data_IF_299036444867
#
_entry.id   IF_299036444867
#
_cell.length_a   1.000
_cell.length_b   1.000
_cell.length_c   1.000
_cell.angle_alpha   90.00
_cell.angle_beta   90.00
_cell.angle_gamma   90.00
#
_symmetry.space_group_name_H-M   'P 1'
#
loop_
_entity.id
_entity.type
_entity.pdbx_description
1 polymer ?
#
# COMPACT_ATOMS: atom_id res chain seq x y z
N UNK A 1 -23.28 14.35 -13.26
CA UNK A 1 -22.95 13.68 -12.70
C UNK A 1 -21.62 12.95 -12.87
N UNK A 2 -20.68 12.97 -12.38
CA UNK A 2 -19.31 11.76 -12.57
C UNK A 2 -19.54 10.45 -12.86
N UNK A 3 -19.06 9.69 -14.26
CA UNK A 3 -19.34 8.53 -14.43
C UNK A 3 -18.74 7.81 -13.48
N UNK A 4 -19.52 6.61 -12.92
CA UNK A 4 -19.33 5.46 -12.19
C UNK A 4 -18.58 4.90 -12.42
N UNK A 5 -16.90 5.02 -12.03
CA UNK A 5 -15.84 3.18 -12.57
C UNK A 5 -16.19 2.85 -11.38
N UNK A 6 -16.24 1.62 -12.75
CA UNK A 6 -16.98 0.23 -12.50
C UNK A 6 -15.50 -0.22 -11.73
N UNK A 7 -15.00 -0.67 -10.74
CA UNK A 7 -14.03 -1.59 -10.14
C UNK A 7 -14.35 -2.53 -10.05
N UNK A 8 -13.46 -3.46 -10.61
CA UNK A 8 -13.37 -5.21 -10.72
C UNK A 8 -13.07 -5.39 -9.34
N UNK A 9 -13.50 -6.18 -8.39
CA UNK A 9 -12.88 -6.84 -7.06
C UNK A 9 -11.92 -8.10 -7.75
N UNK A 10 -10.99 -7.82 -6.52
CA UNK A 10 -9.75 -9.28 -6.64
C UNK A 10 -9.41 -9.76 -5.43
N UNK A 11 -10.22 -8.88 -4.20
CA UNK A 11 -10.54 -9.50 -3.26
C UNK A 11 -11.34 -9.32 -2.76
N UNK A 12 -12.36 -9.56 -1.85
CA UNK A 12 -13.77 -9.02 -0.50
C UNK A 12 -13.59 -9.51 0.59
N UNK A 13 -13.17 -8.91 1.41
CA UNK A 13 -13.38 -8.91 3.25
C UNK A 13 -12.63 -10.29 3.56
N UNK A 14 -11.33 -10.09 2.73
CA UNK A 14 -10.35 -11.30 3.39
C UNK A 14 -9.80 -10.79 4.30
N UNK A 15 -8.68 -11.83 5.07
CA UNK A 15 -8.12 -11.19 6.22
C UNK A 15 -6.53 -10.52 5.65
N UNK A 16 -5.85 -10.19 7.14
CA UNK A 16 -4.87 -9.61 6.38
C UNK A 16 -3.77 -10.16 6.06
N UNK A 17 -3.97 -11.27 6.23
CA UNK A 17 -2.57 -12.57 5.49
C UNK A 17 -2.74 -12.95 3.97
N UNK A 18 -4.06 -13.09 3.13
CA UNK A 18 -4.68 -13.43 2.46
C UNK A 18 -4.46 -11.90 1.70
N UNK A 19 -4.67 -10.79 1.92
CA UNK A 19 -5.00 -9.25 1.55
C UNK A 19 -3.58 -9.07 1.27
N UNK A 20 -2.95 -9.43 1.94
CA UNK A 20 -0.93 -9.30 1.95
C UNK A 20 -0.70 -10.17 0.37
N UNK A 21 -0.98 -11.19 0.90
CA UNK A 21 -0.10 -12.26 -0.87
C UNK A 21 -1.19 -11.67 -1.80
N UNK A 22 -2.40 -11.44 -2.20
CA UNK A 22 -2.97 -10.51 -3.24
C UNK A 22 -2.25 -9.18 -3.48
N UNK A 23 -1.91 -8.21 -2.12
CA UNK A 23 -0.68 -7.65 -2.59
C UNK A 23 0.64 -7.22 -3.16
N UNK A 24 0.71 -8.46 -2.79
CA UNK A 24 2.59 -8.97 -3.41
C UNK A 24 2.56 -9.37 -4.80
N UNK A 25 1.10 -9.87 -5.30
CA UNK A 25 0.99 -10.09 -6.80
C UNK A 25 1.21 -8.86 -7.63
N UNK A 26 0.71 -8.00 -6.96
CA UNK A 26 0.27 -6.40 -7.85
C UNK A 26 1.70 -6.40 -8.34
N UNK A 27 1.27 -5.50 -9.54
CA UNK A 27 2.45 -5.14 -9.75
C UNK A 27 2.95 -3.54 -8.85
N UNK A 28 4.30 -2.98 -9.26
CA UNK A 28 4.73 -1.72 -8.13
C UNK A 28 3.46 -0.57 -8.69
N UNK A 29 3.11 -0.30 -7.40
CA UNK A 29 2.18 0.66 -6.76
C UNK A 29 2.42 1.56 -6.03
N UNK A 30 2.25 3.20 -5.97
CA UNK A 30 2.11 4.09 -5.46
C UNK A 30 0.77 4.59 -4.75
N UNK A 31 0.67 4.55 -2.98
CA UNK A 31 -0.71 5.13 -2.79
C UNK A 31 -0.93 7.02 -2.78
N UNK A 32 -1.76 6.73 -3.86
CA UNK A 32 -2.11 8.32 -4.20
C UNK A 32 -2.80 8.80 -3.49
N UNK A 33 -3.66 8.00 -2.72
CA UNK A 33 -4.73 8.82 -1.81
C UNK A 33 -4.70 7.87 -0.41
N UNK A 34 -4.72 8.62 0.95
CA UNK A 34 -5.28 7.72 2.10
C UNK A 34 -5.96 8.18 2.84
N UNK A 35 -7.27 7.67 3.21
CA UNK A 35 -8.05 8.65 4.48
C UNK A 35 -8.83 7.56 5.09
N UNK A 36 -9.18 7.95 6.23
CA UNK A 36 -9.99 7.04 7.40
C UNK A 36 -11.25 8.04 6.95
N UNK A 37 -12.46 6.72 6.92
CA UNK A 37 -13.71 6.79 7.28
C UNK A 37 -14.42 5.90 8.04
N UNK A 38 -15.58 6.00 8.01
CA UNK A 38 -16.19 5.10 8.91
C UNK A 38 -16.49 3.90 7.92
N UNK A 39 -16.53 2.57 8.98
CA UNK A 39 -16.15 1.01 8.23
C UNK A 39 -17.11 0.91 7.72
N UNK A 40 -17.19 0.55 6.29
CA UNK A 40 -18.26 0.02 5.74
C UNK A 40 -18.34 -2.00 5.59
N UNK A 41 -16.85 -2.43 5.78
CA UNK A 41 -16.80 -3.59 6.17
C UNK A 41 -17.75 -4.23 6.93
N UNK A 42 -17.60 -3.73 8.60
CA UNK A 42 -18.39 -4.80 9.45
C UNK A 42 -19.54 -3.47 9.99
N UNK A 43 -20.83 -4.01 9.30
CA UNK A 43 -21.88 -3.11 9.25
C UNK A 43 -22.43 -2.88 11.29
N UNK A 44 -23.05 -1.89 11.18
CA UNK A 44 -23.39 -1.77 12.73
C UNK A 44 -22.02 -1.04 13.30
N UNK A 45 -21.28 -0.91 13.20
CA UNK A 45 -20.06 -0.48 14.67
C UNK A 45 -19.35 0.58 14.02
N UNK A 46 -19.00 1.54 15.18
CA UNK A 46 -18.49 2.84 15.32
C UNK A 46 -16.87 2.47 15.28
N UNK A 47 -16.18 2.06 13.76
CA UNK A 47 -15.18 1.97 13.80
C UNK A 47 -14.87 2.52 12.70
N UNK A 48 -13.22 2.93 12.27
CA UNK A 48 -12.83 3.52 10.99
C UNK A 48 -12.32 2.49 10.25
N UNK A 49 -12.57 2.31 8.78
CA UNK A 49 -11.93 1.81 7.73
C UNK A 49 -10.90 3.10 7.39
N UNK A 50 -9.66 2.58 6.74
CA UNK A 50 -8.73 3.19 6.07
C UNK A 50 -8.73 2.82 4.50
N UNK A 51 -9.33 3.93 3.60
CA UNK A 51 -9.65 3.70 2.06
C UNK A 51 -8.05 4.43 1.38
N UNK A 52 -7.86 3.79 0.78
CA UNK A 52 -6.38 3.82 -0.30
C UNK A 52 -6.79 3.89 -2.03
N UNK A 53 -6.62 4.76 -2.52
CA UNK A 53 -6.50 4.39 -4.27
C UNK A 53 -4.35 4.09 -4.60
N UNK A 54 -4.47 3.88 -5.44
CA UNK A 54 -3.57 3.01 -5.43
C UNK A 54 -2.91 3.92 -7.65
N UNK A 55 -1.58 3.92 -7.52
CA UNK A 55 -1.12 4.26 -8.64
C UNK A 55 -0.12 3.14 -9.50
N UNK A 56 -0.40 3.35 -10.94
CA UNK A 56 1.07 2.07 -11.10
C UNK A 56 2.01 2.78 -11.41
N UNK A 57 3.34 2.33 -10.05
CA UNK A 57 4.47 2.83 -10.51
C UNK A 57 6.01 2.08 -11.40
N UNK A 58 5.32 1.01 -12.27
CA UNK A 58 5.58 0.16 -12.63
C UNK A 58 6.92 0.26 -14.08
N UNK A 59 8.00 -0.11 -13.91
CA UNK A 59 8.90 0.66 -14.62
C UNK A 59 8.27 -0.09 -15.90
N UNK A 60 8.17 -1.34 -16.13
CA UNK A 60 7.33 -2.10 -17.08
C UNK A 60 6.03 -1.43 -18.42
N UNK A 61 5.45 -1.32 -17.87
CA UNK A 61 4.51 -0.32 -17.97
C UNK A 61 4.96 1.45 -18.43
N UNK A 62 5.66 2.07 -17.65
CA UNK A 62 6.39 3.35 -18.10
C UNK A 62 7.24 2.84 -19.05
N UNK A 63 7.83 2.05 -19.24
CA UNK A 63 8.60 1.92 -20.78
C UNK A 63 8.22 1.31 -21.85
N UNK A 64 6.88 0.86 -21.92
CA UNK A 64 6.12 0.00 -23.23
C UNK A 64 5.11 0.91 -23.54
N UNK A 65 4.94 2.26 -22.59
CA UNK A 65 4.08 3.40 -23.30
C UNK A 65 4.52 4.72 -22.85
N UNK A 66 4.72 6.09 -23.52
CA UNK A 66 5.08 7.16 -23.00
C UNK A 66 3.45 8.07 -22.11
N UNK A 67 2.72 6.91 -22.26
CA UNK A 67 1.44 7.40 -21.49
C UNK A 67 1.33 6.90 -19.93
N UNK A 68 0.87 7.78 -19.07
CA UNK A 68 0.86 7.79 -17.47
C UNK A 68 -0.30 5.82 -17.47
N UNK A 69 0.17 5.46 -17.18
CA UNK A 69 -0.60 3.83 -16.99
C UNK A 69 -2.24 4.43 -16.74
N UNK A 70 -2.95 3.42 -17.07
CA UNK A 70 -3.88 3.74 -17.16
C UNK A 70 -4.71 2.66 -15.97
N UNK A 71 -4.05 1.48 -15.02
CA UNK A 71 -4.11 1.39 -14.38
C UNK A 71 -4.82 1.74 -12.77
N UNK A 72 -5.69 1.79 -12.13
CA UNK A 72 -5.46 2.26 -10.65
C UNK A 72 -6.42 1.18 -10.01
N UNK A 73 -5.72 0.76 -8.31
CA UNK A 73 -5.91 -0.12 -7.58
C UNK A 73 -6.47 0.77 -6.48
N UNK A 74 -7.93 0.09 -6.03
CA UNK A 74 -8.70 0.57 -4.53
C UNK A 74 -7.97 -0.48 -3.73
N UNK A 75 -8.19 0.18 -2.49
CA UNK A 75 -7.34 -0.89 -1.40
C UNK A 75 -8.40 -0.27 0.21
N UNK A 76 -8.66 -1.17 0.89
CA UNK A 76 -10.13 -0.96 1.94
C UNK A 76 -9.54 -1.51 2.85
N UNK A 77 -9.32 -1.00 3.88
CA UNK A 77 -8.84 -2.08 5.28
C UNK A 77 -9.05 -1.30 6.23
N UNK A 78 -10.28 -2.25 6.98
CA UNK A 78 -11.18 -2.49 8.15
C UNK A 78 -9.58 -2.44 8.96
N UNK A 79 -10.18 -0.58 10.09
CA UNK A 79 -8.83 -0.67 11.24
C UNK A 79 -9.24 -1.83 12.53
N UNK A 80 -10.10 -2.42 12.99
CA UNK A 80 -10.69 -3.18 13.64
C UNK A 80 -10.53 -4.62 13.96
N UNK A 81 -11.06 -4.96 12.59
CA UNK A 81 -10.49 -6.64 12.68
C UNK A 81 -9.06 -7.03 11.31
N UNK A 82 -8.76 -5.74 10.70
CA UNK A 82 -7.48 -5.75 9.91
C UNK A 82 -8.01 -6.58 8.57
N UNK A 83 -9.02 -6.96 8.33
CA UNK A 83 -9.86 -7.35 6.99
C UNK A 83 -9.59 -6.39 6.01
N UNK A 84 -9.04 -6.76 4.85
CA UNK A 84 -9.06 -5.77 3.62
C UNK A 84 -10.03 -6.39 2.27
N UNK A 85 -10.41 -5.50 1.51
CA UNK A 85 -11.36 -5.46 0.07
C UNK A 85 -9.75 -4.31 -0.64
N UNK A 86 -10.40 -5.35 -2.06
CA UNK A 86 -8.83 -5.12 -2.84
C UNK A 86 -9.66 -5.03 -4.11
N UNK A 87 -9.44 -3.78 -5.00
CA UNK A 87 -10.47 -3.80 -6.60
C UNK A 87 -9.43 -3.07 -7.41
N UNK A 88 -9.49 -3.17 -8.88
CA UNK A 88 -8.72 -2.45 -9.65
C UNK A 88 -10.08 -2.02 -10.66
N UNK A 89 -9.43 -1.13 -11.25
CA UNK A 89 -9.55 -0.33 -12.72
C UNK A 89 -8.26 0.14 -13.79
N UNK A 90 -9.14 -0.07 -14.81
CA UNK A 90 -7.60 0.51 -16.05
C UNK A 90 -7.26 -1.03 -16.21
N UNK A 91 -6.31 -1.23 -17.05
CA UNK A 91 -5.71 -1.93 -17.59
C UNK A 91 -3.77 -1.59 -17.46
N UNK A 92 -3.09 -2.33 -17.29
CA UNK A 92 -1.71 -2.13 -17.36
C UNK A 92 -0.97 -2.26 -19.05
N UNK A 93 -0.11 -0.64 -18.77
CA UNK A 93 0.14 -0.84 -20.27
C UNK A 93 1.23 -2.09 -20.60
N UNK A 94 1.31 -2.52 -19.90
CA UNK A 94 2.75 -4.41 -20.17
C UNK A 94 2.05 -5.03 -19.17
N UNK A 95 2.14 -6.41 -19.84
CA UNK A 95 1.71 -7.93 -18.82
C UNK A 95 2.81 -7.83 -18.08
N UNK A 96 4.09 -7.98 -18.63
CA UNK A 96 5.13 -8.48 -17.94
C UNK A 96 5.07 -7.65 -15.96
N UNK A 97 4.91 -8.37 -15.41
CA UNK A 97 5.68 -8.31 -14.14
C UNK A 97 6.64 -7.48 -13.65
N UNK A 98 6.25 -6.53 -12.72
CA UNK A 98 7.26 -5.93 -12.18
C UNK A 98 7.09 -5.49 -10.58
N UNK A 99 8.30 -6.48 -10.45
CA UNK A 99 7.87 -5.98 -8.70
C UNK A 99 8.30 -5.10 -8.04
N UNK A 100 7.67 -4.52 -7.25
CA UNK A 100 8.16 -2.81 -6.18
C UNK A 100 9.11 -3.48 -5.32
N UNK A 101 9.70 -2.66 -4.84
CA UNK A 101 10.50 -2.17 -3.57
C UNK A 101 9.73 -3.81 -2.49
N UNK A 102 10.56 -4.58 -2.18
CA UNK A 102 10.22 -5.13 -1.13
C UNK A 102 9.39 -4.67 0.13
N UNK A 103 8.04 -4.90 0.00
CA UNK A 103 7.11 -4.23 1.27
C UNK A 103 7.16 -4.97 2.43
N UNK A 104 7.40 -4.44 3.56
CA UNK A 104 7.71 -5.39 5.07
C UNK A 104 6.52 -6.07 4.81
N UNK A 105 6.60 -7.52 5.56
CA UNK A 105 6.14 -8.41 5.79
C UNK A 105 4.69 -8.08 6.34
N UNK A 106 4.02 -9.10 6.98
CA UNK A 106 2.99 -8.98 8.22
C UNK A 106 4.12 -8.90 9.44
N UNK A 107 4.81 -10.10 9.71
CA UNK A 107 5.54 -9.97 10.80
C UNK A 107 6.72 -8.91 11.61
N UNK A 108 7.03 -8.36 10.32
CA UNK A 108 7.78 -6.91 10.18
C UNK A 108 6.92 -5.73 10.40
N UNK A 109 5.93 -5.60 9.75
CA UNK A 109 5.01 -4.80 10.47
C UNK A 109 4.30 -4.57 11.54
N UNK A 110 4.22 -6.13 12.62
CA UNK A 110 4.12 -5.95 13.65
C UNK A 110 4.86 -6.13 14.43
N UNK A 111 6.13 -6.13 14.10
CA UNK A 111 7.11 -5.67 14.92
C UNK A 111 7.43 -4.30 14.60
N UNK A 112 7.60 -3.66 13.79
CA UNK A 112 7.52 -1.97 13.69
C UNK A 112 6.28 -1.49 14.60
N UNK A 113 5.06 -2.12 14.71
CA UNK A 113 3.49 -1.62 15.61
C UNK A 113 4.00 -1.85 16.89
N UNK A 114 4.36 -2.87 17.46
CA UNK A 114 5.13 -3.15 18.49
C UNK A 114 5.78 -2.31 19.24
N UNK A 115 6.94 -1.66 18.82
CA UNK A 115 8.05 -1.28 18.72
C UNK A 115 8.13 0.15 19.03
N UNK A 116 6.48 0.85 18.21
CA UNK A 116 6.51 1.70 17.90
C UNK A 116 5.05 2.17 19.38
N UNK A 117 4.47 1.47 19.70
CA UNK A 117 3.74 1.64 20.84
C UNK A 117 4.59 1.51 22.42
N UNK A 118 5.58 0.91 22.20
CA UNK A 118 7.23 0.97 23.07
C UNK A 118 7.70 1.99 22.92
N UNK A 119 7.06 3.23 22.55
CA UNK A 119 7.92 4.92 22.19
C UNK A 119 9.39 4.99 21.44
N UNK A 120 9.38 3.80 20.92
CA UNK A 120 11.12 3.54 20.50
C UNK A 120 11.18 4.84 18.99
N UNK A 121 12.31 5.59 19.03
CA UNK A 121 12.53 6.08 18.05
C UNK A 121 12.72 5.42 16.49
N UNK A 122 12.14 5.80 15.50
CA UNK A 122 12.02 5.23 14.53
C UNK A 122 13.34 4.47 13.59
N UNK A 123 14.55 5.36 13.94
CA UNK A 123 16.03 4.62 13.93
C UNK A 123 16.36 3.74 14.62
N UNK A 124 15.79 3.94 16.04
CA UNK A 124 15.71 2.18 16.85
C UNK A 124 14.92 1.11 16.27
N UNK A 125 13.75 1.36 15.80
CA UNK A 125 12.64 0.46 14.90
C UNK A 125 13.65 -0.38 13.93
N UNK A 126 14.36 0.62 13.08
CA UNK A 126 15.16 0.25 11.85
C UNK A 126 16.33 -0.80 12.16
N UNK A 127 16.66 -0.37 13.27
CA UNK A 127 17.90 -0.48 13.46
C UNK A 127 17.45 -2.79 13.84
N UNK A 128 16.46 -2.55 14.49
CA UNK A 128 15.87 -3.61 15.28
C UNK A 128 15.40 -4.59 14.23
N UNK A 129 14.63 -4.26 12.48
CA UNK A 129 14.48 -4.61 11.77
C UNK A 129 15.47 -5.19 11.23
N UNK A 130 16.63 -4.33 10.92
CA UNK A 130 17.56 -5.13 10.18
C UNK A 130 18.39 -6.08 11.06
N UNK A 131 18.60 -5.82 11.94
CA UNK A 131 19.04 -7.29 13.30
C UNK A 131 17.94 -8.19 13.36
N UNK A 132 16.71 -8.19 13.37
CA UNK A 132 16.02 -9.48 13.29
C UNK A 132 15.78 -9.96 11.91
N UNK A 133 15.70 -9.95 10.72
CA UNK A 133 15.15 -10.29 9.64
C UNK A 133 16.32 -9.68 8.35
N UNK A 134 17.38 -9.77 8.45
CA UNK A 134 18.49 -9.49 7.46
C UNK A 134 18.13 -8.48 6.64
N UNK A 135 17.44 -7.36 6.80
CA UNK A 135 16.72 -6.44 5.90
C UNK A 135 18.15 -5.58 5.56
N UNK A 136 18.46 -5.66 4.23
CA UNK A 136 19.04 -4.35 4.24
C UNK A 136 19.28 -2.82 4.28
N UNK A 137 20.24 -2.14 4.60
CA UNK A 137 19.43 -0.74 4.80
C UNK A 137 18.59 -0.51 4.02
N UNK A 138 16.89 0.02 4.16
CA UNK A 138 16.38 0.99 3.05
C UNK A 138 17.34 2.36 2.61
N UNK A 139 17.45 2.42 1.70
CA UNK A 139 18.13 3.83 1.69
C UNK A 139 16.62 4.67 1.68
N UNK A 140 16.80 5.37 3.14
CA UNK A 140 16.40 6.42 3.42
C UNK A 140 16.41 7.56 2.32
N UNK A 141 16.02 7.87 1.62
CA UNK A 141 15.94 9.21 0.33
C UNK A 141 15.07 10.12 1.05
N UNK A 142 16.20 10.77 2.11
CA UNK A 142 15.89 11.98 2.42
C UNK A 142 15.02 12.94 1.34
N UNK A 143 13.78 13.28 1.21
CA UNK A 143 12.82 14.10 0.49
C UNK A 143 13.74 15.22 0.45
N UNK A 144 14.71 15.67 -0.33
CA UNK A 144 15.40 17.21 0.06
C UNK A 144 14.29 17.44 -0.62
N UNK A 145 13.75 18.75 1.00
CA UNK A 145 13.03 19.77 1.13
C UNK A 145 14.16 21.05 0.11
N UNK A 146 13.59 21.17 -1.06
CA UNK A 146 14.06 21.80 -1.90
C UNK A 146 12.95 23.55 -1.71
N UNK A 147 13.31 23.99 -0.78
CA UNK A 147 13.33 25.37 -0.63
C UNK A 147 13.74 26.32 -1.88
N UNK A 148 12.54 26.52 -2.53
CA UNK A 148 13.29 27.82 -3.41
C UNK A 148 12.80 29.21 -2.68
N UNK A 149 13.89 29.25 -2.20
CA UNK A 149 14.11 31.17 -1.99
C UNK A 149 14.08 31.50 -3.35
N UNK A 150 13.24 32.87 -3.25
CA UNK A 150 13.40 33.76 -4.80
C UNK A 150 14.32 34.51 -4.99
#
# INVERSE_FOLDING_TARGET
MSRRVSWREIAVDVDAAEGEAVVVRLKSFDIDKSQAMGCSICPGTDHKMRYRLLDCNSKTCAEACPVKCAWRGKMVTCLASEHVSISEFGAHNSATASHGRKKLSLTQKALCQDLAQNHLHPMRIHHALSRKFATPPLKIYRRSSRFKTS
#
